data_IF_924931835319
#
_entry.id   IF_924931835319
#
_cell.length_a   1.000
_cell.length_b   1.000
_cell.length_c   1.000
_cell.angle_alpha   90.00
_cell.angle_beta   90.00
_cell.angle_gamma   90.00
#
_symmetry.space_group_name_H-M   'P 1'
#
loop_
_entity.id
_entity.type
_entity.pdbx_description
1 polymer ?
#
# COMPACT_ATOMS: atom_id res chain seq x y z
N UNK A 1 -8.33 8.90 -3.79
CA UNK A 1 -7.50 8.14 -4.56
C UNK A 1 -6.16 7.93 -3.50
N UNK A 2 -5.32 6.61 -3.83
CA UNK A 2 -3.94 6.48 -3.33
C UNK A 2 -3.18 6.26 -4.68
N UNK A 3 -1.78 6.85 -4.86
CA UNK A 3 -1.22 6.79 -6.33
C UNK A 3 0.47 6.17 -4.78
N UNK A 4 0.74 5.08 -5.28
CA UNK A 4 2.27 4.13 -5.20
C UNK A 4 2.75 4.14 -6.56
N UNK A 5 4.04 4.86 -6.34
CA UNK A 5 5.02 4.86 -7.11
C UNK A 5 6.70 4.24 -6.59
N UNK A 6 7.16 3.62 -7.73
CA UNK A 6 8.29 2.74 -7.64
C UNK A 6 9.42 3.25 -8.32
N UNK A 7 10.52 3.39 -7.64
CA UNK A 7 11.40 3.70 -8.86
C UNK A 7 12.00 1.83 -9.50
N UNK A 8 11.23 0.61 -9.38
CA UNK A 8 11.52 -0.56 -9.39
C UNK A 8 10.36 -0.94 -9.52
N UNK A 9 10.59 -2.61 -10.25
CA UNK A 9 9.00 -2.91 -10.72
C UNK A 9 8.26 -3.81 -9.00
N UNK A 10 7.21 -3.40 -8.84
CA UNK A 10 6.57 -3.66 -7.68
C UNK A 10 6.00 -4.77 -7.95
N UNK A 11 6.10 -5.98 -6.67
CA UNK A 11 5.83 -7.13 -6.70
C UNK A 11 4.40 -7.29 -6.06
N UNK A 12 4.27 -6.36 -4.79
CA UNK A 12 3.67 -6.71 -4.42
C UNK A 12 3.06 -5.55 -3.34
N UNK A 13 1.28 -5.22 -3.21
CA UNK A 13 1.30 -3.79 -2.69
C UNK A 13 0.80 -4.35 -1.35
N UNK A 14 0.72 -4.01 0.09
CA UNK A 14 0.19 -4.51 1.43
C UNK A 14 -0.57 -2.94 1.97
N UNK A 15 -1.66 -3.53 1.96
CA UNK A 15 -2.22 -2.29 3.48
C UNK A 15 -2.46 -3.02 4.69
N UNK A 16 -1.92 -2.25 5.68
CA UNK A 16 -1.87 -2.77 6.71
C UNK A 16 -2.39 -1.55 8.17
N UNK A 17 -3.65 -2.51 8.93
CA UNK A 17 -3.97 -1.66 9.91
C UNK A 17 -3.11 -1.20 10.88
N UNK A 18 -4.02 -0.25 11.87
CA UNK A 18 -3.13 -0.34 13.31
C UNK A 18 -2.92 -1.58 14.08
N UNK A 19 -4.12 -2.82 13.63
CA UNK A 19 -4.02 -3.53 14.98
C UNK A 19 -3.00 -4.48 14.14
N UNK A 20 -2.11 -4.38 13.28
CA UNK A 20 -1.63 -5.42 12.24
C UNK A 20 -1.85 -6.06 10.82
N UNK A 21 -3.89 -5.56 10.90
CA UNK A 21 -4.39 -6.96 10.04
C UNK A 21 -4.08 -6.21 8.76
N UNK A 22 -3.86 -7.29 7.52
CA UNK A 22 -3.61 -7.19 6.29
C UNK A 22 -5.21 -6.89 5.69
N UNK A 23 -5.47 -5.70 5.04
CA UNK A 23 -6.29 -5.13 5.06
C UNK A 23 -6.80 -4.79 3.42
N UNK A 24 -5.40 -5.04 2.69
CA UNK A 24 -5.64 -4.80 1.29
C UNK A 24 -3.94 -5.80 0.93
N UNK A 25 -4.15 -6.70 -0.40
CA UNK A 25 -2.90 -7.30 -0.86
C UNK A 25 -3.10 -7.47 -2.47
N UNK A 26 -2.44 -7.12 -2.90
CA UNK A 26 -2.00 -7.49 -4.69
C UNK A 26 -0.70 -7.57 -5.32
N UNK A 27 -0.90 -8.34 -5.96
CA UNK A 27 0.24 -8.70 -6.60
C UNK A 27 0.12 -7.77 -7.53
N UNK A 28 1.57 -6.61 -7.76
CA UNK A 28 1.65 -5.88 -9.04
C UNK A 28 2.58 -6.21 -9.99
N UNK A 29 2.82 -6.19 -11.11
CA UNK A 29 3.74 -6.31 -12.34
C UNK A 29 4.44 -4.77 -12.79
N UNK A 30 4.75 -3.59 -12.04
CA UNK A 30 4.76 -2.54 -12.99
C UNK A 30 5.53 -1.51 -11.64
N UNK A 31 5.65 -0.60 -12.18
CA UNK A 31 6.47 0.73 -11.17
C UNK A 31 4.84 1.30 -10.63
N UNK A 32 3.91 1.63 -11.11
CA UNK A 32 2.99 1.95 -10.60
C UNK A 32 1.57 1.30 -10.10
N UNK A 33 1.29 1.70 -9.15
CA UNK A 33 -0.09 1.32 -8.83
C UNK A 33 -1.48 2.04 -7.98
N UNK A 34 -2.48 2.21 -8.25
CA UNK A 34 -3.42 3.02 -7.82
C UNK A 34 -4.47 2.01 -6.79
N UNK A 35 -5.13 2.68 -5.98
CA UNK A 35 -5.72 2.03 -4.41
C UNK A 35 -6.50 3.07 -4.36
N UNK A 36 -7.86 2.60 -4.80
CA UNK A 36 -9.17 3.12 -4.31
C UNK A 36 -9.56 3.11 -2.63
N UNK A 37 -9.10 4.52 -2.36
CA UNK A 37 -9.32 4.08 -0.43
C UNK A 37 -10.98 4.59 0.44
N UNK A 38 -11.91 4.48 -0.47
CA UNK A 38 -12.72 5.07 -0.39
C UNK A 38 -13.64 4.08 0.48
N UNK A 39 -13.20 2.41 0.45
CA UNK A 39 -13.90 1.86 1.47
C UNK A 39 -13.40 1.63 2.61
N UNK A 40 -11.93 2.50 2.95
CA UNK A 40 -11.24 1.86 4.22
C UNK A 40 -11.68 3.29 4.84
N UNK A 41 -11.51 2.70 6.49
CA UNK A 41 -12.50 3.70 7.47
C UNK A 41 -11.44 4.77 7.69
N UNK A 42 -11.77 5.57 8.28
CA UNK A 42 -10.63 6.48 8.94
C UNK A 42 -9.47 6.56 9.71
N UNK A 43 -8.38 6.13 9.99
CA UNK A 43 -7.32 6.21 10.45
C UNK A 43 -6.01 5.74 10.03
N UNK A 44 -5.15 5.46 10.24
CA UNK A 44 -3.64 5.32 10.48
C UNK A 44 -3.87 3.93 9.69
N UNK A 45 -2.73 3.87 9.13
CA UNK A 45 -2.44 2.54 7.69
C UNK A 45 -0.75 2.37 7.31
N UNK A 46 -0.22 1.18 7.30
CA UNK A 46 0.81 1.05 7.00
C UNK A 46 0.47 0.38 5.45
N UNK A 47 1.76 0.89 4.46
CA UNK A 47 1.40 0.69 2.90
C UNK A 47 2.83 0.04 3.02
N UNK A 48 3.02 -1.19 2.37
CA UNK A 48 4.21 -1.61 2.17
C UNK A 48 4.09 -2.07 0.51
N UNK A 49 5.01 -1.92 0.39
CA UNK A 49 5.88 -1.82 -1.69
C UNK A 49 6.92 -2.80 -1.19
N UNK A 50 6.90 -4.55 -1.71
CA UNK A 50 7.66 -5.35 -2.32
C UNK A 50 8.26 -4.82 -3.54
N UNK A 51 9.64 -5.00 -3.42
CA UNK A 51 10.10 -5.00 -4.78
C UNK A 51 11.21 -5.80 -5.23
N UNK A 52 11.98 -6.08 -5.94
CA UNK A 52 13.21 -7.19 -5.84
C UNK A 52 14.66 -6.71 -4.64
N UNK A 53 14.26 -5.19 -4.35
CA UNK A 53 15.45 -4.87 -3.01
C UNK A 53 14.67 -4.95 -1.53
N UNK A 54 13.83 -5.32 -1.73
CA UNK A 54 12.96 -5.55 0.21
C UNK A 54 11.57 -5.16 -0.20
N UNK A 55 11.57 -4.58 0.98
CA UNK A 55 10.11 -4.03 1.40
C UNK A 55 10.60 -2.40 1.89
N UNK A 56 9.50 -1.53 1.30
CA UNK A 56 9.54 -0.02 2.13
C UNK A 56 7.89 -0.37 2.72
N UNK A 57 8.00 0.32 3.75
CA UNK A 57 6.60 0.98 4.67
C UNK A 57 6.73 2.06 4.59
N UNK A 58 5.15 2.83 4.47
CA UNK A 58 4.98 4.24 4.20
C UNK A 58 3.57 4.11 5.19
N UNK A 59 4.03 5.14 6.22
CA UNK A 59 2.79 4.80 7.22
C UNK A 59 1.42 6.56 6.03
N UNK A 60 0.43 6.36 6.33
CA UNK A 60 -1.14 6.73 5.99
C UNK A 60 -1.10 6.89 6.45
N UNK A 61 -2.23 8.35 6.73
CA UNK A 61 -3.79 8.53 7.34
C UNK A 61 -4.70 8.85 6.62
N UNK A 62 -5.52 8.06 6.89
CA UNK A 62 -7.06 8.39 5.73
C UNK A 62 -7.82 9.12 6.44
N UNK A 63 -8.16 10.29 6.36
CA UNK A 63 -9.34 11.14 6.47
C UNK A 63 -10.31 11.56 5.24
N UNK A 64 -11.76 12.01 5.47
CA UNK A 64 -12.57 11.39 4.64
C UNK A 64 -13.04 13.09 5.08
#
# INVERSE_FOLDING_TARGET
MLSIVSGEMIREVRMIDMLGQVVYNSAVQGERHELNVNGFRNGIYFVQVLTARGITTQRIQIVK
#
